data_IF_606800155731
#
_entry.id   IF_606800155731
#
_cell.length_a   1.000
_cell.length_b   1.000
_cell.length_c   1.000
_cell.angle_alpha   90.00
_cell.angle_beta   90.00
_cell.angle_gamma   90.00
#
_symmetry.space_group_name_H-M   'P 1'
#
loop_
_entity.id
_entity.type
_entity.pdbx_description
1 polymer ?
#
# COMPACT_ATOMS: atom_id res chain seq x y z
N UNK A 1 10.40 -6.73 -26.17
CA UNK A 1 10.57 -6.60 -24.22
C UNK A 1 9.23 -6.91 -23.91
N UNK A 2 8.91 -8.22 -22.46
CA UNK A 2 7.61 -8.10 -21.95
C UNK A 2 8.03 -8.19 -20.63
N UNK A 3 7.22 -6.94 -19.54
CA UNK A 3 7.79 -6.75 -18.55
C UNK A 3 6.00 -6.49 -17.59
N UNK A 4 6.11 -6.75 -16.21
CA UNK A 4 4.98 -6.74 -15.82
C UNK A 4 5.49 -5.70 -14.63
N UNK A 5 4.60 -4.49 -14.13
CA UNK A 5 4.21 -3.81 -13.07
C UNK A 5 3.25 -3.93 -12.43
N UNK A 6 3.17 -4.05 -11.10
CA UNK A 6 2.40 -4.15 -10.06
C UNK A 6 2.66 -2.65 -9.57
N UNK A 7 1.09 -2.43 -9.49
CA UNK A 7 0.86 -1.09 -8.40
C UNK A 7 -0.54 -1.14 -7.40
N UNK A 8 0.27 -0.61 -6.24
CA UNK A 8 -0.62 -0.90 -5.32
C UNK A 8 -0.16 -0.40 -3.52
N UNK A 9 -0.40 -0.52 -2.91
CA UNK A 9 0.10 -0.59 -1.12
C UNK A 9 0.01 -1.71 -0.54
N UNK A 10 0.47 -2.26 0.20
CA UNK A 10 0.59 -3.58 1.26
C UNK A 10 0.04 -3.01 2.44
N UNK A 11 -0.14 -1.64 3.15
CA UNK A 11 -0.17 -1.02 4.17
C UNK A 11 -1.92 -0.76 4.10
N UNK A 12 -2.31 -0.96 2.87
CA UNK A 12 -4.47 -0.67 2.39
C UNK A 12 -4.84 -1.84 2.37
N UNK A 13 -6.03 -1.76 1.67
CA UNK A 13 -6.86 -2.86 2.21
C UNK A 13 -6.72 -4.34 1.11
N UNK A 14 -6.54 -5.66 2.26
CA UNK A 14 -6.03 -6.62 0.80
C UNK A 14 -7.32 -6.69 -0.03
N UNK A 15 -7.22 -7.81 -0.95
CA UNK A 15 -8.68 -8.88 -1.63
C UNK A 15 -9.32 -8.78 -0.27
N UNK A 16 -10.50 -9.11 -0.63
CA UNK A 16 -11.85 -9.67 0.08
C UNK A 16 -11.91 -11.04 -0.86
N UNK A 17 -11.95 -11.56 0.75
CA UNK A 17 -11.95 -13.16 -0.19
C UNK A 17 -13.12 -14.07 0.61
N UNK A 18 -14.45 -14.82 -0.02
CA UNK A 18 -15.76 -14.97 0.32
C UNK A 18 -15.63 -16.42 0.07
N UNK A 19 -15.52 -17.30 0.85
CA UNK A 19 -15.86 -18.90 1.25
C UNK A 19 -17.37 -19.21 1.66
N UNK A 20 -17.62 -20.20 0.32
CA UNK A 20 -19.55 -20.76 1.33
C UNK A 20 -18.88 -21.81 2.33
N UNK A 21 -18.19 -22.16 2.76
CA UNK A 21 -17.77 -23.25 3.88
C UNK A 21 -16.90 -22.62 4.92
N UNK A 22 -16.94 -21.53 4.97
CA UNK A 22 -15.99 -21.06 6.18
C UNK A 22 -14.36 -20.74 5.66
N UNK A 23 -13.69 -20.36 7.27
CA UNK A 23 -12.61 -20.18 7.04
C UNK A 23 -11.30 -21.28 6.86
N UNK A 24 -10.82 -21.48 5.98
CA UNK A 24 -9.87 -22.45 6.30
C UNK A 24 -8.66 -21.83 5.89
N UNK A 25 -7.15 -22.56 5.86
CA UNK A 25 -6.01 -22.11 5.78
C UNK A 25 -5.58 -21.46 4.77
N UNK A 26 -6.50 -21.74 3.57
CA UNK A 26 -6.25 -21.61 1.91
C UNK A 26 -6.84 -20.07 1.67
N UNK A 27 -7.63 -19.59 2.55
CA UNK A 27 -8.46 -18.38 2.74
C UNK A 27 -7.52 -17.05 3.72
N UNK A 28 -6.40 -17.08 4.04
CA UNK A 28 -5.30 -16.57 4.77
C UNK A 28 -4.18 -16.62 3.53
N UNK A 29 -4.13 -17.28 2.85
CA UNK A 29 -2.79 -17.16 1.70
C UNK A 29 -3.79 -16.32 0.38
N UNK A 30 -4.91 -16.51 0.35
CA UNK A 30 -5.52 -15.76 -0.37
C UNK A 30 -5.78 -14.43 -0.26
N UNK A 31 -6.03 -13.87 1.14
CA UNK A 31 -5.88 -12.35 1.38
C UNK A 31 -4.61 -11.70 1.13
N UNK A 32 -3.68 -12.58 0.92
CA UNK A 32 -2.27 -12.26 0.54
C UNK A 32 -1.96 -11.70 -0.66
N UNK A 33 -1.95 -10.49 -1.43
CA UNK A 33 -1.86 -10.40 -2.50
C UNK A 33 -0.46 -10.57 -3.00
N UNK A 34 0.02 -10.87 -4.65
CA UNK A 34 0.99 -11.26 -5.19
C UNK A 34 1.98 -10.07 -4.81
N UNK A 35 1.67 -8.84 -4.78
CA UNK A 35 2.69 -7.35 -4.40
C UNK A 35 3.28 -8.16 -2.96
N UNK A 36 2.36 -8.19 -2.31
CA UNK A 36 2.56 -8.08 -1.11
C UNK A 36 3.27 -9.18 -0.98
N UNK A 37 3.07 -10.31 -1.14
CA UNK A 37 4.51 -11.53 -0.96
C UNK A 37 5.91 -11.47 -1.37
N UNK A 38 6.09 -10.56 -3.02
CA UNK A 38 7.36 -10.04 -3.14
C UNK A 38 7.80 -9.08 -2.20
N UNK A 39 7.09 -8.07 -1.72
CA UNK A 39 7.78 -6.84 -1.18
C UNK A 39 7.93 -7.73 0.21
N UNK A 40 7.46 -8.61 1.12
CA UNK A 40 7.87 -9.06 2.18
C UNK A 40 9.07 -10.38 1.66
N UNK A 41 9.48 -10.66 0.41
CA UNK A 41 10.57 -11.69 0.14
C UNK A 41 11.64 -10.73 0.04
N UNK A 42 11.67 -9.51 -0.11
CA UNK A 42 12.65 -8.45 -0.46
C UNK A 42 12.76 -8.20 -1.68
N UNK A 43 11.91 -8.51 -2.61
CA UNK A 43 11.82 -8.06 -4.17
C UNK A 43 11.71 -6.04 -3.97
N UNK A 44 12.11 -5.75 -4.86
CA UNK A 44 12.47 -4.31 -5.52
C UNK A 44 10.86 -3.83 -5.62
N UNK A 45 10.80 -2.17 -4.53
CA UNK A 45 9.83 -1.58 -4.57
C UNK A 45 9.93 -0.34 -4.34
N UNK A 46 9.51 0.89 -5.36
CA UNK A 46 9.30 1.66 -5.54
C UNK A 46 8.78 2.96 -4.86
N UNK A 47 8.56 3.40 -3.62
CA UNK A 47 7.84 4.28 -3.37
C UNK A 47 7.46 5.56 -3.60
N UNK A 48 6.28 5.82 -4.03
CA UNK A 48 6.17 7.14 -4.43
C UNK A 48 5.38 8.08 -3.38
N UNK A 49 6.54 8.82 -2.24
CA UNK A 49 6.41 9.56 -1.16
C UNK A 49 5.48 10.80 -1.25
N UNK A 50 5.15 11.38 -2.38
CA UNK A 50 4.62 12.57 -2.20
C UNK A 50 3.31 12.27 -2.49
N UNK A 51 2.14 12.94 -1.89
CA UNK A 51 0.86 13.32 -1.45
C UNK A 51 0.44 14.92 -2.49
N UNK A 52 -0.61 14.03 -3.27
CA UNK A 52 -0.82 15.41 -3.83
C UNK A 52 -2.42 15.39 -3.41
N UNK A 53 -3.08 14.79 -2.51
CA UNK A 53 -4.14 14.54 -2.67
C UNK A 53 -4.89 15.53 -1.52
N UNK A 54 -4.30 15.39 0.02
CA UNK A 54 -4.84 15.78 0.83
C UNK A 54 -4.12 17.08 1.63
N UNK A 55 -4.57 17.44 1.89
CA UNK A 55 -3.87 18.93 3.07
C UNK A 55 -3.07 18.29 4.09
N UNK A 56 -2.09 18.99 4.75
CA UNK A 56 -0.99 18.67 5.12
C UNK A 56 -1.42 18.16 6.71
N UNK A 57 -2.26 18.79 6.92
CA UNK A 57 -2.61 18.45 8.54
C UNK A 57 -4.04 17.08 8.68
N UNK A 58 -4.20 16.89 7.60
CA UNK A 58 -5.29 15.69 7.52
C UNK A 58 -4.16 14.87 6.97
N UNK A 59 -3.03 14.68 6.62
CA UNK A 59 -2.17 13.42 5.75
C UNK A 59 -1.27 13.35 7.36
N UNK A 60 -1.10 14.34 8.31
CA UNK A 60 -0.09 14.12 9.13
C UNK A 60 -0.55 12.79 10.31
N UNK A 61 -1.85 12.59 10.44
CA UNK A 61 -2.07 11.78 11.59
C UNK A 61 -1.68 10.24 10.96
N UNK A 62 -2.42 10.12 9.35
CA UNK A 62 -2.43 9.05 8.86
C UNK A 62 -0.73 8.63 8.35
N UNK A 63 0.12 9.65 7.87
CA UNK A 63 1.37 9.31 7.07
C UNK A 63 2.29 8.64 8.79
N UNK A 64 2.32 9.23 9.99
CA UNK A 64 2.80 8.89 11.09
C UNK A 64 2.33 7.12 11.19
N UNK A 65 1.11 7.11 11.59
CA UNK A 65 0.60 5.91 11.90
C UNK A 65 1.14 4.81 10.99
N UNK A 66 0.75 5.05 9.64
CA UNK A 66 1.10 3.68 9.01
C UNK A 66 2.07 3.78 7.73
N UNK A 67 2.79 4.94 7.30
CA UNK A 67 4.07 5.16 6.69
C UNK A 67 5.32 5.75 7.48
N UNK A 68 5.73 5.65 8.51
CA UNK A 68 6.66 5.97 9.73
C UNK A 68 6.81 7.86 9.21
N UNK A 69 5.94 8.57 8.85
CA UNK A 69 5.99 9.66 8.66
C UNK A 69 6.95 10.13 6.97
N UNK A 70 6.90 8.44 6.25
CA UNK A 70 8.40 8.87 5.01
C UNK A 70 7.20 9.37 4.04
N UNK A 71 5.95 10.18 4.15
CA UNK A 71 5.07 10.51 2.87
C UNK A 71 5.21 12.09 3.30
N UNK A 72 5.47 13.17 2.31
CA UNK A 72 5.58 14.47 1.91
C UNK A 72 3.52 14.79 1.61
N UNK A 73 3.43 16.43 2.09
CA UNK A 73 2.54 16.98 1.20
C UNK A 73 3.30 17.67 -0.21
N UNK A 74 2.56 18.06 -0.83
CA UNK A 74 2.72 18.87 -2.21
C UNK A 74 3.25 20.47 -1.29
N UNK A 75 4.57 20.53 -1.78
CA UNK A 75 4.80 22.37 -1.30
C UNK A 75 3.97 22.87 -2.10
N UNK A 76 3.68 24.08 -0.74
CA UNK A 76 3.29 25.18 -1.37
C UNK A 76 3.51 25.81 -2.22
N UNK A 77 3.24 26.06 -3.55
CA UNK A 77 4.19 27.05 -4.13
C UNK A 77 4.13 28.68 -3.24
N UNK A 78 5.44 28.89 -3.00
CA UNK A 78 5.77 30.57 -2.67
C UNK A 78 5.35 31.67 -3.32
N UNK A 79 4.24 32.35 -2.58
CA UNK A 79 3.40 33.20 -3.67
C UNK A 79 3.99 34.09 -3.58
#
# INVERSE_FOLDING_TARGET
>A
MRGVVLIGDPQQLPPTVILENGTNEGAQCLKRSLMARLYAAGYPCTMLNRNYRNHSQILEYFNRAVYGGTVRPKQRCAR
#
